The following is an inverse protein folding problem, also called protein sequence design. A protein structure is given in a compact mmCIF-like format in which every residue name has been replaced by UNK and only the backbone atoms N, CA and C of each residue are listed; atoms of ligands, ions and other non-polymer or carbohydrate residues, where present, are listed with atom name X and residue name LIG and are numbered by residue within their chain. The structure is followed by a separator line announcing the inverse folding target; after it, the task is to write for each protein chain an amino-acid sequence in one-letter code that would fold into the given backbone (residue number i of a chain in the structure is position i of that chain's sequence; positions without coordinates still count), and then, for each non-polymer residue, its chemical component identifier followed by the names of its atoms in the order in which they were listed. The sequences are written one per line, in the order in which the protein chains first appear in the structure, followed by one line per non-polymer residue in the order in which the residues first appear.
data_IF_344295293552
#
_entry.id   IF_344295293552
#
_cell.length_a   1.000
_cell.length_b   1.000
_cell.length_c   1.000
_cell.angle_alpha   90.00
_cell.angle_beta   90.00
_cell.angle_gamma   90.00
#
_symmetry.space_group_name_H-M   'P 1'
#
loop_
_entity.id
_entity.type
_entity.pdbx_description
1 polymer ?
#
# COMPACT_ATOMS: atom_id res chain seq x y z
N UNK A 1 19.53 5.97 10.71
CA UNK A 1 19.04 4.95 9.86
C UNK A 1 18.15 5.16 10.69
N UNK A 2 16.83 4.62 9.16
CA UNK A 2 15.92 5.47 9.04
C UNK A 2 15.24 3.95 8.93
N UNK A 3 13.80 3.67 10.29
CA UNK A 3 13.16 2.70 10.27
C UNK A 3 11.43 2.59 9.77
N UNK A 4 11.31 1.63 9.53
CA UNK A 4 9.87 1.16 8.87
C UNK A 4 8.89 0.79 9.58
N UNK A 5 7.92 1.06 9.86
CA UNK A 5 7.11 -0.04 10.29
C UNK A 5 6.64 -1.19 9.27
N UNK A 6 6.57 -2.61 10.10
CA UNK A 6 6.30 -3.64 8.51
C UNK A 6 5.01 -4.41 8.87
N UNK A 7 3.96 -3.92 7.89
CA UNK A 7 2.42 -4.43 8.45
C UNK A 7 2.49 -5.88 7.38
N UNK A 8 2.39 -7.25 7.92
CA UNK A 8 2.15 -8.20 7.33
C UNK A 8 0.99 -9.28 7.45
N UNK A 9 0.47 -10.03 6.10
CA UNK A 9 -0.47 -10.76 6.11
C UNK A 9 -0.28 -12.23 4.80
N UNK A 10 -0.88 -12.85 5.45
CA UNK A 10 -0.60 -14.31 4.30
C UNK A 10 -1.62 -13.87 3.56
N UNK A 11 -0.40 -13.86 2.41
CA UNK A 11 -1.25 -13.69 0.85
C UNK A 11 -0.53 -14.33 -0.63
N UNK A 12 -1.05 -15.21 -1.18
CA UNK A 12 -0.42 -15.86 -1.89
C UNK A 12 -0.26 -15.29 -3.56
N UNK A 13 -1.36 -14.19 -3.52
CA UNK A 13 -1.25 -13.16 -5.23
C UNK A 13 -2.13 -12.32 -5.04
N UNK A 14 -1.10 -11.14 -4.57
CA UNK A 14 -1.84 -9.84 -4.74
C UNK A 14 -1.42 -8.63 -6.00
N UNK A 15 -2.46 -8.78 -6.55
CA UNK A 15 -2.21 -8.10 -8.06
C UNK A 15 -1.69 -6.75 -7.55
N UNK A 16 -0.42 -6.06 -8.38
CA UNK A 16 -0.19 -4.70 -8.51
C UNK A 16 -0.68 -4.06 -9.08
N UNK A 17 -1.58 -4.57 -9.75
CA UNK A 17 -2.68 -3.40 -10.84
C UNK A 17 -3.60 -3.61 -9.82
N UNK A 18 -3.86 -4.39 -8.74
CA UNK A 18 -5.17 -3.62 -7.68
C UNK A 18 -4.86 -2.87 -6.76
N UNK A 19 -3.33 -2.63 -6.52
CA UNK A 19 -2.83 -1.41 -5.54
C UNK A 19 -2.90 0.03 -6.03
N UNK A 20 -3.14 0.08 -7.62
CA UNK A 20 -2.95 1.07 -8.80
C UNK A 20 -4.02 1.50 -8.89
N UNK A 21 -5.43 0.37 -9.15
CA UNK A 21 -6.74 1.07 -9.48
C UNK A 21 -7.16 1.34 -8.90
N UNK A 22 -8.12 2.03 -8.47
CA UNK A 22 -9.33 2.83 -7.83
C UNK A 22 -10.81 1.79 -7.70
N UNK A 23 -11.28 1.34 -6.53
CA UNK A 23 -12.42 0.51 -6.99
C UNK A 23 -12.16 -1.04 -7.22
N UNK A 24 -11.27 -1.43 -7.46
CA UNK A 24 -10.36 -2.45 -8.08
C UNK A 24 -10.39 -3.19 -6.06
N UNK A 25 -11.65 -4.01 -5.54
CA UNK A 25 -11.13 -4.68 -4.01
C UNK A 25 -12.23 -6.04 -4.09
N UNK A 26 -11.42 -6.81 -3.85
CA UNK A 26 -12.04 -8.28 -3.57
C UNK A 26 -13.39 -8.40 -2.23
N UNK A 27 -13.10 -7.23 -1.07
CA UNK A 27 -13.77 -7.26 -0.05
C UNK A 27 -14.79 -6.23 -0.27
N UNK A 28 -15.44 -6.05 -1.27
CA UNK A 28 -16.61 -5.06 -1.27
C UNK A 28 -17.55 -5.66 -1.16
N UNK A 29 -18.08 -7.02 -1.40
CA UNK A 29 -19.32 -7.54 -0.86
C UNK A 29 -19.18 -8.51 0.65
N UNK A 30 -18.00 -8.64 0.96
CA UNK A 30 -17.99 -8.99 2.47
C UNK A 30 -18.21 -7.99 3.62
N UNK A 31 -19.40 -8.13 4.39
CA UNK A 31 -20.17 -7.51 5.38
C UNK A 31 -19.16 -7.32 6.72
N UNK A 32 -18.09 -8.33 6.68
CA UNK A 32 -16.99 -8.48 7.54
C UNK A 32 -15.91 -7.41 7.53
N UNK A 33 -15.88 -7.28 5.95
CA UNK A 33 -14.58 -6.27 5.63
C UNK A 33 -14.74 -4.65 6.47
N UNK A 34 -13.09 -4.55 6.85
CA UNK A 34 -13.60 -2.74 7.00
C UNK A 34 -12.85 -1.94 6.04
N UNK A 35 -12.77 -2.70 4.91
CA UNK A 35 -11.89 -1.90 3.93
C UNK A 35 -12.77 -2.26 2.62
N UNK A 36 -14.24 -1.65 2.26
CA UNK A 36 -14.92 -2.86 1.20
C UNK A 36 -14.72 -1.97 -0.38
N UNK A 37 -14.03 -0.73 0.11
CA UNK A 37 -14.21 -0.18 -1.35
C UNK A 37 -12.76 0.00 -2.32
N UNK A 38 -11.92 -0.33 -1.76
CA UNK A 38 -10.47 -0.41 -2.26
C UNK A 38 -10.06 1.25 -2.59
N UNK A 39 -10.48 2.46 -1.76
CA UNK A 39 -9.58 3.09 -2.31
C UNK A 39 -9.08 3.80 -0.72
N UNK A 40 -9.34 3.10 0.48
CA UNK A 40 -8.21 3.43 1.79
C UNK A 40 -6.66 3.37 1.59
N UNK A 41 -6.52 2.00 1.08
CA UNK A 41 -5.04 1.84 0.89
C UNK A 41 -4.81 2.37 -0.71
N UNK A 42 -5.59 3.16 -0.99
CA UNK A 42 -4.35 3.38 -2.64
C UNK A 42 -4.36 4.93 -1.82
N UNK A 43 -4.93 5.79 -1.13
CA UNK A 43 -4.75 7.20 -0.65
C UNK A 43 -4.25 7.10 0.63
N UNK A 44 -3.90 6.64 1.72
CA UNK A 44 -2.81 6.25 2.50
C UNK A 44 -1.53 6.15 1.75
N UNK A 45 -0.85 5.74 1.29
CA UNK A 45 0.41 6.26 0.64
C UNK A 45 0.52 7.82 0.18
N UNK A 46 -0.64 8.04 -0.63
CA UNK A 46 -0.50 9.79 -1.22
C UNK A 46 -0.75 10.53 0.28
N UNK A 47 -1.33 10.32 1.31
CA UNK A 47 -0.83 11.17 2.36
C UNK A 47 0.08 10.81 3.04
N UNK A 48 0.55 9.49 3.04
CA UNK A 48 2.25 9.44 3.71
C UNK A 48 3.33 10.25 3.16
N UNK A 49 2.79 10.92 1.68
CA UNK A 49 3.75 11.07 1.29
C UNK A 49 3.52 12.74 1.42
N UNK A 50 2.68 13.16 1.74
CA UNK A 50 2.37 14.76 1.73
C UNK A 50 2.55 14.81 3.48
N UNK A 51 2.96 14.18 3.81
CA UNK A 51 3.53 14.20 5.24
C UNK A 51 5.27 13.72 5.42
N UNK A 52 5.54 13.67 4.22
CA UNK A 52 7.17 13.42 4.14
C UNK A 52 7.39 11.63 4.54
N UNK A 53 6.20 11.06 4.25
CA UNK A 53 6.69 9.81 5.12
C UNK A 53 6.83 8.96 4.05
N UNK A 54 7.56 8.05 4.27
CA UNK A 54 7.24 6.65 2.67
C UNK A 54 6.78 5.94 3.08
N UNK A 55 5.76 4.94 1.65
CA UNK A 55 5.28 4.13 1.55
C UNK A 55 5.94 2.97 0.56
N UNK A 56 5.38 1.56 1.19
CA UNK A 56 6.39 0.62 0.35
C UNK A 56 5.53 -0.73 0.53
N UNK A 57 5.23 -1.04 -0.63
CA UNK A 57 4.32 -2.22 -0.90
C UNK A 57 5.37 -3.38 -1.67
N UNK A 58 5.17 -4.74 -0.61
CA UNK A 58 5.84 -5.73 -1.24
C UNK A 58 5.13 -7.04 -1.13
N UNK A 59 5.24 -7.46 -2.59
CA UNK A 59 4.22 -8.62 -2.76
C UNK A 59 4.68 -9.68 -3.70
N UNK A 60 3.56 -10.84 -4.22
CA UNK A 60 3.82 -11.48 -5.12
C UNK A 60 2.70 -11.61 -6.31
N UNK A 61 2.02 -11.59 -7.01
CA UNK A 61 1.56 -11.98 -7.99
C UNK A 61 1.78 -12.93 -9.04
N UNK A 62 1.07 -12.87 -10.19
CA UNK A 62 1.28 -13.99 -11.14
C UNK A 62 2.34 -13.56 -11.99
N UNK A 63 3.14 -12.33 -12.21
CA UNK A 63 4.61 -11.75 -12.70
C UNK A 63 5.67 -11.97 -11.59
N UNK A 64 5.17 -12.78 -10.56
CA UNK A 64 6.59 -12.71 -9.49
C UNK A 64 6.38 -11.70 -8.52
N UNK A 65 7.94 -11.66 -7.74
CA UNK A 65 7.65 -11.17 -6.69
C UNK A 65 7.80 -9.35 -6.84
N UNK A 66 7.34 -8.41 -6.53
CA UNK A 66 7.49 -7.06 -6.43
C UNK A 66 7.80 -6.44 -5.45
N UNK A 67 8.31 -5.25 -5.65
CA UNK A 67 8.58 -4.12 -4.53
C UNK A 67 7.97 -2.63 -5.38
N UNK A 68 6.71 -2.28 -4.28
CA UNK A 68 6.24 -0.93 -4.99
C UNK A 68 6.39 0.01 -4.05
N UNK A 69 7.16 1.43 -4.54
CA UNK A 69 7.51 2.62 -3.76
C UNK A 69 6.36 3.53 -4.69
N UNK A 70 5.65 4.27 -4.13
CA UNK A 70 5.15 5.82 -4.42
C UNK A 70 5.75 6.65 -3.90
N UNK A 71 6.14 7.40 -5.11
CA UNK A 71 6.97 8.75 -5.35
C UNK A 71 6.37 10.00 -5.44
N UNK A 72 6.80 10.95 -5.45
CA UNK A 72 6.74 12.34 -6.02
C UNK A 72 7.33 12.78 -7.17
N UNK A 73 6.70 12.71 -8.43
CA UNK A 73 7.58 13.51 -9.29
C UNK A 73 6.98 14.65 -9.85
N UNK A 74 7.84 16.17 -10.40
CA UNK A 74 6.92 17.11 -11.41
C UNK A 74 6.68 16.72 -12.99
N UNK A 75 5.77 17.21 -13.36
CA UNK A 75 4.86 17.33 -14.56
C UNK A 75 4.57 18.21 -14.53
N UNK A 76 4.98 19.08 -15.80
CA UNK A 76 4.76 20.43 -15.91
C UNK A 76 4.45 21.62 -14.56
N UNK A 77 5.36 21.21 -13.72
CA UNK A 77 4.95 22.41 -12.63
C UNK A 77 4.14 21.02 -11.41
N UNK A 78 3.62 20.60 -11.82
CA UNK A 78 2.80 19.75 -10.60
C UNK A 78 3.51 18.50 -9.72
N UNK A 79 3.14 18.47 -9.03
CA UNK A 79 3.32 17.00 -8.50
C UNK A 79 2.21 15.88 -7.93
N UNK A 80 3.12 14.97 -9.12
CA UNK A 80 2.24 14.12 -9.45
C UNK A 80 2.70 12.44 -8.81
N UNK A 81 2.14 11.82 -8.60
CA UNK A 81 2.29 10.42 -7.92
C UNK A 81 2.87 9.68 -9.10
N UNK A 82 3.82 8.73 -8.82
CA UNK A 82 4.99 7.94 -9.45
C UNK A 82 4.84 6.67 -8.63
N UNK A 83 4.32 5.55 -9.65
CA UNK A 83 4.46 3.91 -8.93
C UNK A 83 5.72 3.41 -9.11
N UNK A 84 6.55 3.59 -8.59
CA UNK A 84 8.15 2.79 -8.71
C UNK A 84 8.06 1.78 -8.40
N UNK A 85 8.78 0.40 -9.07
CA UNK A 85 8.55 -0.73 -9.40
C UNK A 85 9.94 -1.36 -9.20
N UNK A 86 11.09 -0.31 -9.27
CA UNK A 86 12.85 -0.45 -9.43
C UNK A 86 12.88 -0.53 -10.45
N UNK A 87 12.74 -1.62 -11.25
CA UNK A 87 13.18 -2.38 -12.83
C UNK A 87 12.54 -0.73 -13.69
N UNK A 88 11.20 -0.48 -13.56
CA UNK A 88 10.39 0.78 -14.17
C UNK A 88 9.33 1.26 -13.20
N UNK A 89 9.28 2.27 -14.06
CA UNK A 89 8.21 3.58 -13.24
C UNK A 89 6.88 3.57 -14.13
N UNK A 90 5.89 3.81 -13.52
CA UNK A 90 4.34 4.17 -14.05
C UNK A 90 4.04 5.76 -13.77
N UNK A 91 3.60 6.41 -14.49
CA UNK A 91 2.95 7.62 -14.26
C UNK A 91 1.32 7.14 -13.39
N UNK A 92 0.85 7.71 -12.24
CA UNK A 92 -0.30 7.47 -11.89
C UNK A 92 -1.20 8.70 -12.28
N UNK A 93 -2.82 8.47 -12.43
CA UNK A 93 -3.28 9.19 -12.46
C UNK A 93 -3.88 10.50 -11.64
N UNK A 94 -3.04 10.08 -10.34
CA UNK A 94 -2.97 10.85 -9.11
C UNK A 94 -2.01 12.02 -8.78
N UNK A 95 -2.29 13.48 -8.63
CA UNK A 95 -1.41 14.28 -7.72
C UNK A 95 -1.55 13.94 -6.32
N UNK A 96 -0.54 14.68 -5.66
CA UNK A 96 -0.33 14.68 -4.44
C UNK A 96 -1.65 15.04 -3.36
N UNK A 97 -2.26 15.52 -3.89
CA UNK A 97 -3.62 16.21 -3.44
C UNK A 97 -4.69 15.44 -3.54
N UNK A 98 -4.81 14.33 -4.23
CA UNK A 98 -5.40 13.32 -4.66
C UNK A 98 -6.02 12.50 -2.97
N UNK A 99 -7.21 12.21 -2.80
CA UNK A 99 -7.54 11.49 -2.33
C UNK A 99 -8.04 12.22 -0.74
N UNK A 100 -8.36 11.85 0.47
CA UNK A 100 -8.68 12.26 1.31
C UNK A 100 -7.85 13.28 2.23
N UNK A 101 -7.97 14.68 2.02
CA UNK A 101 -7.45 15.95 2.18
C UNK A 101 -7.18 15.79 3.88
N UNK A 102 -7.92 15.35 4.13
CA UNK A 102 -8.28 15.71 5.85
C UNK A 102 -7.25 14.68 6.42
N UNK A 103 -7.10 13.99 6.02
CA UNK A 103 -6.14 12.57 6.52
C UNK A 103 -4.30 13.50 6.94
N UNK A 104 -4.98 14.60 7.80
CA UNK A 104 -3.36 14.75 8.04
C UNK A 104 -2.81 14.38 9.29
N UNK A 105 -3.52 13.14 9.81
CA UNK A 105 -3.33 12.71 11.43
C UNK A 105 -2.47 11.65 10.59
N UNK A 106 -1.22 10.74 11.00
CA UNK A 106 -0.54 9.91 10.87
C UNK A 106 -0.97 8.38 11.31
N UNK A 107 -2.21 8.90 12.08
CA UNK A 107 -3.18 7.44 12.59
C UNK A 107 -3.69 7.06 11.52
N UNK A 108 -4.45 8.19 11.21
CA UNK A 108 -5.25 7.66 9.75
C UNK A 108 -4.54 6.84 8.98
N UNK A 109 -3.52 7.31 8.62
CA UNK A 109 -2.41 6.18 7.64
C UNK A 109 -2.27 4.98 7.67
N UNK A 110 -1.70 5.07 9.21
CA UNK A 110 -1.47 3.29 9.56
C UNK A 110 -2.84 3.04 10.11
N UNK A 111 -4.11 3.40 10.25
CA UNK A 111 -5.11 2.60 9.99
C UNK A 111 -5.51 2.16 9.14
N UNK A 112 -5.10 2.31 7.56
CA UNK A 112 -5.50 2.05 6.32
C UNK A 112 -4.20 0.58 6.77
N UNK A 113 -3.15 0.43 6.75
CA UNK A 113 -2.51 -0.56 6.61
C UNK A 113 -2.82 -1.79 7.37
N UNK A 114 -3.29 -1.20 8.31
CA UNK A 114 -3.77 -2.15 9.73
C UNK A 114 -5.04 -2.90 9.25
N UNK A 115 -5.92 -2.18 8.52
CA UNK A 115 -7.21 -2.80 8.69
C UNK A 115 -7.22 -3.48 7.39
N UNK A 116 -6.30 -3.33 6.08
CA UNK A 116 -6.04 -4.01 5.60
C UNK A 116 -5.43 -5.31 5.34
N UNK A 117 -4.60 -5.06 6.33
CA UNK A 117 -3.93 -6.43 7.04
C UNK A 117 -4.78 -7.56 7.37
N UNK A 118 -5.64 -7.42 8.25
CA UNK A 118 -6.69 -7.80 9.29
C UNK A 118 -7.78 -8.35 8.54
N UNK A 119 -8.17 -7.32 7.50
CA UNK A 119 -9.49 -7.93 6.27
C UNK A 119 -8.53 -9.05 5.61
N UNK A 120 -7.11 -9.54 5.25
CA UNK A 120 -6.83 -10.60 4.21
C UNK A 120 -6.50 -11.58 4.78
N UNK A 121 -6.16 -10.74 6.73
CA UNK A 121 -5.75 -12.06 7.37
C UNK A 121 -7.77 -13.71 7.68
N UNK A 122 -8.26 -12.42 7.85
CA UNK A 122 -9.41 -12.72 8.35
C UNK A 122 -9.99 -13.66 6.88
N UNK A 123 -9.35 -13.45 5.69
CA UNK A 123 -9.96 -13.62 4.69
C UNK A 123 -9.42 -15.61 4.50
N UNK A 124 -8.12 -15.39 4.92
CA UNK A 124 -7.43 -16.96 4.66
C UNK A 124 -7.15 -17.32 5.96
N UNK A 125 -7.99 -17.02 6.74
CA UNK A 125 -8.03 -17.62 8.39
C UNK A 125 -6.76 -17.91 8.72
N UNK A 126 -6.00 -16.98 8.68
CA UNK A 126 -4.67 -16.42 9.00
C UNK A 126 -4.42 -15.33 10.03
N UNK A 127 -3.10 -15.01 10.69
CA UNK A 127 -3.00 -13.68 11.28
C UNK A 127 -2.25 -12.88 10.66
N UNK A 128 -2.11 -11.53 11.25
CA UNK A 128 -1.41 -10.65 10.61
C UNK A 128 -0.14 -10.41 11.31
N UNK A 129 0.97 -10.05 10.86
CA UNK A 129 1.98 -9.17 12.14
C UNK A 129 2.52 -7.71 12.16
N UNK A 130 3.08 -7.12 12.93
CA UNK A 130 3.72 -5.51 13.20
C UNK A 130 5.06 -6.24 13.73
N UNK A 131 5.97 -5.79 13.00
CA UNK A 131 7.23 -5.53 13.49
C UNK A 131 8.01 -4.17 12.63
N UNK A 132 9.18 -3.83 13.32
CA UNK A 132 9.98 -2.41 13.19
C UNK A 132 10.95 -3.05 13.19
N UNK A 133 11.24 -3.06 11.15
CA UNK A 133 12.48 -3.12 10.49
C UNK A 133 12.88 -2.24 10.25
N UNK A 134 14.88 -2.72 9.26
CA UNK A 134 15.59 -1.83 8.94
C UNK A 134 15.02 -1.68 6.80
N UNK A 135 15.53 -0.95 6.52
CA UNK A 135 15.49 -1.10 4.86
C UNK A 135 15.87 -2.33 4.49
N UNK A 136 17.02 -2.77 4.66
CA UNK A 136 17.29 -4.19 4.20
C UNK A 136 16.44 -5.22 4.49
N UNK A 137 15.50 -5.48 5.53
CA UNK A 137 14.64 -6.19 5.71
C UNK A 137 13.49 -5.84 5.15
N UNK A 138 13.10 -5.22 4.14
CA UNK A 138 12.54 -4.45 3.40
C UNK A 138 12.18 -5.59 1.36
N UNK A 139 12.04 -6.34 1.39
CA UNK A 139 11.73 -7.33 0.23
C UNK A 139 10.59 -8.65 0.40
N UNK A 140 10.22 -8.84 -0.94
CA UNK A 140 9.28 -9.62 -1.07
C UNK A 140 9.52 -10.74 -0.52
N UNK A 141 8.28 -11.62 0.18
CA UNK A 141 8.69 -13.00 0.50
C UNK A 141 7.71 -13.64 0.37
N UNK A 142 7.55 -14.97 -0.16
CA UNK A 142 6.58 -16.09 -1.01
C UNK A 142 5.72 -16.17 0.17
N UNK A 143 4.27 -16.12 -0.60
CA UNK A 143 3.10 -15.97 0.33
C UNK A 143 2.72 -14.92 1.58
N UNK A 144 3.28 -13.86 1.04
CA UNK A 144 2.94 -12.64 2.45
C UNK A 144 3.06 -11.41 1.50
N UNK A 145 2.00 -10.61 1.81
CA UNK A 145 2.28 -9.55 1.70
C UNK A 145 2.12 -8.33 2.78
N UNK A 146 3.18 -7.30 2.27
CA UNK A 146 3.48 -6.49 3.56
C UNK A 146 3.45 -4.86 2.96
N UNK A 147 2.85 -4.01 4.01
CA UNK A 147 3.53 -2.92 3.95
C UNK A 147 3.63 -1.71 4.50
#
# INVERSE_FOLDING_TARGET
MTKYIKISNRSDNVSRIALEKLGLSTKRNDPDSIGQFGSGIKYAPIAALRKGLEWIFTGYDNKGPYTLKYKVEQEDGVDCIVYDYGDYKKASSFTIDAGVLSWENSFQIYREAVANAIDEANLTDTSWTKEIVDEKDIAPELGVFSV
#
